data_IF_800331430752
#
_entry.id   IF_800331430752
#
_cell.length_a   1.000
_cell.length_b   1.000
_cell.length_c   1.000
_cell.angle_alpha   90.00
_cell.angle_beta   90.00
_cell.angle_gamma   90.00
#
_symmetry.space_group_name_H-M   'P 1'
#
loop_
_entity.id
_entity.type
_entity.pdbx_description
1 polymer ?
#
# COMPACT_ATOMS: atom_id res chain seq x y z
N UNK A 1 18.53 18.34 5.98
CA UNK A 1 17.67 18.63 4.98
C UNK A 1 16.16 18.86 5.34
N UNK A 2 15.55 20.13 5.19
CA UNK A 2 14.16 19.81 6.18
C UNK A 2 13.28 19.98 5.16
N UNK A 3 12.46 18.97 4.98
CA UNK A 3 11.67 18.61 3.91
C UNK A 3 10.64 20.13 3.78
N UNK A 4 10.73 21.15 3.58
CA UNK A 4 10.43 22.32 3.85
C UNK A 4 9.35 22.72 2.78
N UNK A 5 9.44 22.21 1.38
CA UNK A 5 8.29 22.90 0.27
C UNK A 5 7.40 21.53 -0.22
N UNK A 6 6.10 21.66 0.15
CA UNK A 6 5.61 20.94 -0.64
C UNK A 6 6.00 20.33 -1.74
N UNK A 7 6.52 20.98 -3.09
CA UNK A 7 6.84 20.44 -4.13
C UNK A 7 8.00 18.58 -3.72
N UNK A 8 8.73 19.29 -2.98
CA UNK A 8 9.82 18.25 -2.67
C UNK A 8 8.66 17.41 -1.59
N UNK A 9 7.90 17.58 -0.87
CA UNK A 9 6.80 15.93 -0.17
C UNK A 9 6.37 15.36 -1.59
N UNK A 10 5.74 16.36 -2.44
CA UNK A 10 5.30 15.74 -3.35
C UNK A 10 6.38 14.96 -4.53
N UNK A 11 7.00 15.30 -4.87
CA UNK A 11 8.16 14.58 -5.23
C UNK A 11 8.67 13.35 -4.85
N UNK A 12 8.81 13.28 -3.27
CA UNK A 12 9.52 12.51 -2.17
C UNK A 12 8.44 11.03 -2.59
N UNK A 13 6.98 11.31 -2.67
CA UNK A 13 5.81 10.78 -2.50
C UNK A 13 5.71 9.60 -3.66
N UNK A 14 5.74 11.00 -4.91
CA UNK A 14 5.75 10.20 -6.31
C UNK A 14 7.34 9.19 -6.16
N UNK A 15 8.35 9.14 -5.38
CA UNK A 15 9.40 8.27 -5.58
C UNK A 15 9.58 7.13 -5.08
N UNK A 16 8.32 6.91 -3.53
CA UNK A 16 8.27 5.95 -2.73
C UNK A 16 6.87 5.29 -3.41
N UNK A 17 6.10 5.91 -4.81
CA UNK A 17 5.26 5.29 -5.06
C UNK A 17 5.13 5.26 -6.33
N UNK A 18 6.14 4.40 -7.40
CA UNK A 18 6.10 4.61 -8.98
C UNK A 18 4.81 4.04 -9.00
N UNK A 19 3.88 3.27 -8.75
CA UNK A 19 3.06 2.96 -9.05
C UNK A 19 1.89 3.98 -9.08
N UNK A 20 1.71 4.86 -8.95
CA UNK A 20 0.99 5.91 -8.90
C UNK A 20 1.01 6.68 -10.09
N UNK A 21 2.47 6.55 -10.81
CA UNK A 21 2.51 6.98 -12.52
C UNK A 21 2.19 5.32 -13.38
N UNK A 22 2.54 4.55 -13.15
CA UNK A 22 2.84 3.41 -14.07
C UNK A 22 1.57 2.64 -14.48
N UNK A 23 0.63 2.61 -13.09
CA UNK A 23 -0.51 2.30 -12.74
C UNK A 23 -0.55 0.39 -12.43
N UNK A 24 0.77 0.08 -12.40
CA UNK A 24 1.22 -1.34 -12.66
C UNK A 24 1.91 -1.62 -11.41
N UNK A 25 2.16 -2.56 -10.07
CA UNK A 25 3.09 -3.21 -9.52
C UNK A 25 3.94 -3.76 -10.12
N UNK A 26 5.19 -3.56 -10.00
CA UNK A 26 6.52 -3.98 -10.34
C UNK A 26 6.67 -5.98 -9.82
N UNK A 27 6.30 -7.05 -10.26
CA UNK A 27 5.95 -7.90 -10.39
C UNK A 27 6.19 -9.54 -9.58
N UNK A 28 8.02 -8.72 -9.53
CA UNK A 28 8.91 -9.68 -8.28
C UNK A 28 8.08 -8.68 -7.36
N UNK A 29 7.68 -7.82 -6.79
CA UNK A 29 6.99 -7.48 -5.43
C UNK A 29 6.02 -8.06 -4.93
N UNK A 30 4.96 -8.56 -6.15
CA UNK A 30 4.00 -9.10 -6.00
C UNK A 30 3.90 -11.02 -6.10
N UNK A 31 4.32 -11.45 -4.59
CA UNK A 31 4.31 -12.81 -4.77
C UNK A 31 3.07 -13.19 -5.03
N UNK A 32 3.13 -14.58 -5.64
CA UNK A 32 1.37 -15.12 -5.89
C UNK A 32 1.22 -15.32 -5.18
N UNK A 33 1.00 -16.09 -3.65
CA UNK A 33 1.23 -16.61 -2.86
C UNK A 33 0.11 -15.96 -1.92
N UNK A 34 -0.85 -16.03 -1.41
CA UNK A 34 -1.33 -14.49 -0.93
C UNK A 34 -1.38 -15.71 0.66
N UNK A 35 -1.38 -14.80 2.11
CA UNK A 35 -1.89 -15.23 3.32
C UNK A 35 -3.30 -14.90 3.94
N UNK A 36 -3.52 -15.39 4.89
CA UNK A 36 -4.70 -14.69 5.65
C UNK A 36 -5.33 -13.50 5.59
N UNK A 37 -3.93 -12.70 6.46
CA UNK A 37 -4.04 -11.65 6.60
C UNK A 37 -4.42 -10.54 5.23
N UNK A 38 -4.20 -11.01 4.07
CA UNK A 38 -4.77 -10.62 2.75
C UNK A 38 -5.99 -10.52 2.49
N UNK A 39 -6.55 -11.47 2.51
CA UNK A 39 -7.93 -11.64 2.55
C UNK A 39 -9.00 -10.70 3.42
N UNK A 40 -8.59 -10.97 5.01
CA UNK A 40 -9.19 -9.88 6.11
C UNK A 40 -8.89 -8.76 5.54
N UNK A 41 -7.60 -8.20 5.36
CA UNK A 41 -7.50 -7.07 5.20
C UNK A 41 -8.26 -6.41 3.48
N UNK A 42 -8.78 -7.36 2.69
CA UNK A 42 -9.29 -6.76 1.59
C UNK A 42 -11.06 -6.97 1.96
N UNK A 43 -11.01 -7.59 3.31
CA UNK A 43 -12.71 -7.70 3.42
C UNK A 43 -12.97 -6.46 3.75
N UNK A 44 -12.15 -5.99 5.17
CA UNK A 44 -12.41 -4.53 5.53
C UNK A 44 -12.38 -3.39 4.62
N UNK A 45 -11.49 -3.49 3.78
CA UNK A 45 -11.35 -2.38 2.67
C UNK A 45 -11.74 -2.14 2.23
N UNK A 46 -12.55 -3.51 1.44
CA UNK A 46 -13.87 -3.16 -0.26
C UNK A 46 -15.11 -3.13 0.45
N UNK A 47 -15.20 -2.62 1.74
CA UNK A 47 -16.82 -2.60 2.34
C UNK A 47 -17.39 -1.44 1.94
N UNK A 48 -18.55 -1.35 1.05
CA UNK A 48 -18.97 -0.49 0.87
C UNK A 48 -19.76 1.03 1.71
N UNK A 49 -20.05 0.37 3.18
CA UNK A 49 -20.71 0.84 3.56
C UNK A 49 -20.02 1.97 4.62
N UNK A 50 -18.58 2.09 4.75
CA UNK A 50 -17.22 2.78 5.58
C UNK A 50 -16.70 2.45 5.20
N UNK A 51 -15.99 3.71 4.95
CA UNK A 51 -14.68 4.01 4.56
C UNK A 51 -13.75 4.12 5.63
N UNK A 52 -12.68 2.61 5.18
CA UNK A 52 -11.94 2.06 6.45
C UNK A 52 -10.37 2.08 6.45
N UNK A 53 -9.57 2.01 7.29
CA UNK A 53 -8.09 1.99 6.86
C UNK A 53 -7.44 0.66 7.97
N UNK A 54 -7.36 0.06 6.80
CA UNK A 54 -6.70 -1.24 7.58
C UNK A 54 -5.17 -1.09 7.98
N UNK A 55 -4.60 -1.12 9.16
CA UNK A 55 -3.26 -1.29 9.57
C UNK A 55 -2.76 -2.66 9.81
N UNK A 56 -2.21 -3.11 9.11
CA UNK A 56 -0.99 -4.11 9.35
C UNK A 56 0.20 -4.34 10.19
N UNK A 57 0.28 -4.96 11.13
CA UNK A 57 1.00 -4.63 12.90
C UNK A 57 1.34 -5.90 12.58
N UNK A 58 2.93 -6.07 13.63
CA UNK A 58 3.54 -7.02 13.76
C UNK A 58 4.96 -7.40 13.48
N UNK A 59 5.87 -8.04 13.75
CA UNK A 59 6.85 -8.45 13.72
C UNK A 59 7.72 -8.14 12.03
N UNK A 60 9.07 -7.86 12.62
CA UNK A 60 9.69 -7.43 11.54
C UNK A 60 9.92 -8.61 10.10
N UNK A 61 9.92 -8.33 8.94
CA UNK A 61 9.58 -9.31 8.08
C UNK A 61 9.26 -10.53 7.98
N UNK A 62 7.43 -10.62 8.71
CA UNK A 62 6.82 -11.61 8.38
C UNK A 62 5.83 -10.99 7.34
N UNK A 63 6.17 -10.44 6.20
CA UNK A 63 5.62 -10.05 4.94
C UNK A 63 4.06 -9.00 5.21
N UNK A 64 4.22 -7.73 6.35
CA UNK A 64 3.30 -7.28 5.60
C UNK A 64 3.40 -6.70 4.17
N UNK A 65 4.52 -5.71 4.31
CA UNK A 65 4.81 -5.04 3.55
C UNK A 65 4.73 -5.99 1.99
N UNK A 66 4.77 -6.94 1.88
CA UNK A 66 4.27 -7.58 0.91
C UNK A 66 2.86 -8.41 0.20
N UNK A 67 2.02 -8.51 1.44
CA UNK A 67 0.33 -8.55 1.45
C UNK A 67 0.16 -6.66 0.76
N UNK A 68 0.86 -5.67 1.43
CA UNK A 68 0.32 -4.62 0.62
C UNK A 68 0.43 -4.53 -0.32
N UNK A 69 1.53 -4.82 -1.28
CA UNK A 69 1.67 -4.58 -2.54
C UNK A 69 0.87 -5.53 -3.53
N UNK A 70 0.48 -7.16 -2.63
CA UNK A 70 -0.51 -7.77 -3.12
C UNK A 70 -2.04 -7.14 -2.96
N UNK A 71 -1.97 -5.72 -1.96
CA UNK A 71 -3.39 -5.16 -1.92
C UNK A 71 -3.87 -4.45 -3.21
N UNK A 72 -2.55 -3.53 -2.96
CA UNK A 72 -2.24 -2.44 -4.23
C UNK A 72 -2.66 -2.87 -5.67
N UNK A 73 -2.06 -4.24 -5.63
CA UNK A 73 -1.61 -4.68 -7.31
C UNK A 73 -3.47 -4.90 -7.20
N UNK A 74 -4.42 -5.35 -6.40
CA UNK A 74 -5.64 -5.93 -6.87
C UNK A 74 -6.24 -5.16 -7.33
N UNK A 75 -6.08 -3.72 -6.37
CA UNK A 75 -6.99 -2.55 -6.36
C UNK A 75 -6.98 -2.01 -7.58
N UNK A 76 -5.95 -1.97 -8.16
CA UNK A 76 -5.33 -1.12 -9.22
C UNK A 76 -5.91 -1.63 -10.59
N UNK A 77 -5.75 -3.62 -10.59
CA UNK A 77 -6.52 -4.43 -11.61
C UNK A 77 -8.42 -4.21 -11.42
N UNK A 78 -8.97 -3.50 -10.58
CA UNK A 78 -10.22 -3.53 -10.12
C UNK A 78 -10.22 -2.20 -10.68
N UNK A 79 -9.37 -1.43 -11.27
CA UNK A 79 -9.80 0.29 -11.86
C UNK A 79 -10.20 1.12 -10.99
N UNK A 80 -10.17 0.77 -9.34
CA UNK A 80 -10.58 1.44 -8.12
C UNK A 80 -10.43 2.95 -8.44
N UNK A 81 -11.13 3.81 -9.21
CA UNK A 81 -11.04 5.56 -9.28
C UNK A 81 -10.66 6.52 -7.92
N UNK A 82 -10.66 5.54 -6.99
CA UNK A 82 -10.69 6.66 -5.58
C UNK A 82 -9.89 6.69 -4.10
N UNK A 83 -9.19 5.23 -4.90
CA UNK A 83 -8.29 5.45 -3.09
C UNK A 83 -6.52 5.38 -3.45
N UNK A 84 -6.19 6.79 -3.34
CA UNK A 84 -4.68 6.98 -3.77
C UNK A 84 -4.37 6.21 -2.59
N UNK A 85 -3.36 4.71 -2.28
CA UNK A 85 -2.76 4.14 -1.42
C UNK A 85 -0.99 4.62 -1.09
N UNK A 86 -1.25 5.17 -0.15
CA UNK A 86 0.45 6.04 0.10
C UNK A 86 1.16 4.45 0.88
N UNK A 87 1.93 4.24 0.34
CA UNK A 87 3.19 3.59 1.55
C UNK A 87 3.53 4.76 2.26
N UNK A 88 3.10 4.42 3.46
CA UNK A 88 4.23 5.33 4.06
C UNK A 88 5.02 3.69 5.49
N UNK A 89 6.04 3.71 5.82
CA UNK A 89 6.40 2.76 6.49
C UNK A 89 6.31 3.70 7.81
N UNK A 90 5.37 2.99 8.31
CA UNK A 90 5.11 3.32 9.92
C UNK A 90 6.53 2.04 10.71
N UNK A 91 7.35 2.68 10.20
CA UNK A 91 8.78 1.65 11.57
C UNK A 91 8.12 2.03 12.82
N UNK A 92 7.49 1.29 13.80
CA UNK A 92 7.43 1.41 14.99
C UNK A 92 8.58 0.30 15.19
N UNK A 93 9.82 0.95 15.36
CA UNK A 93 10.61 0.34 16.38
C UNK A 93 10.52 0.13 17.76
N UNK A 94 10.16 -1.21 17.70
CA UNK A 94 9.66 -2.17 18.96
C UNK A 94 11.52 -2.85 19.56
#
# INVERSE_FOLDING_TARGET
MAITSIENVIKLLYSYNPWWRVGTMPQDMVKPTKRFAYFESMHWLEHDSVRRFVLLSGARRVGKTTIMYQMIQNLLDKACRQRVFCMYPLITQY
#
